data_IF_257532022335
#
_entry.id   IF_257532022335
#
_cell.length_a   1.000
_cell.length_b   1.000
_cell.length_c   1.000
_cell.angle_alpha   90.00
_cell.angle_beta   90.00
_cell.angle_gamma   90.00
#
_symmetry.space_group_name_H-M   'P 1'
#
loop_
_entity.id
_entity.type
_entity.pdbx_description
1 polymer ?
#
# COMPACT_ATOMS: atom_id res chain seq x y z
N UNK A 1 0.45 26.89 -35.11
CA UNK A 1 2.03 26.58 -34.85
C UNK A 1 2.39 26.39 -33.65
N UNK A 2 1.61 25.69 -32.81
CA UNK A 2 2.31 24.89 -31.04
C UNK A 2 2.32 23.65 -31.12
N UNK A 3 1.87 22.74 -32.13
CA UNK A 3 1.60 21.16 -31.89
C UNK A 3 2.70 20.65 -31.76
N UNK A 4 3.81 21.29 -32.58
CA UNK A 4 5.39 20.85 -32.58
C UNK A 4 6.55 20.54 -31.23
N UNK A 5 6.34 21.86 -30.49
CA UNK A 5 6.51 22.01 -29.51
C UNK A 5 6.11 20.65 -28.08
N UNK A 6 4.76 21.19 -28.39
CA UNK A 6 3.73 19.55 -28.61
C UNK A 6 4.80 18.32 -28.17
N UNK A 7 5.32 17.83 -29.62
CA UNK A 7 5.85 16.35 -29.43
C UNK A 7 7.32 16.42 -28.52
N UNK A 8 7.79 17.84 -28.74
CA UNK A 8 9.57 17.59 -28.19
C UNK A 8 9.63 17.61 -26.44
N UNK A 9 8.30 17.87 -25.78
CA UNK A 9 8.72 17.84 -24.12
C UNK A 9 8.54 16.66 -23.63
N UNK A 10 9.03 16.28 -23.22
CA UNK A 10 8.74 14.57 -22.45
C UNK A 10 7.23 15.44 -21.73
N UNK A 11 6.23 14.94 -21.51
CA UNK A 11 5.36 15.72 -20.76
C UNK A 11 3.91 14.73 -20.54
N UNK A 12 4.20 14.78 -19.57
CA UNK A 12 2.75 13.76 -18.01
C UNK A 12 2.84 12.88 -17.93
N UNK A 13 2.65 12.17 -19.00
CA UNK A 13 2.32 10.79 -19.20
C UNK A 13 3.22 9.66 -18.06
N UNK A 14 4.68 10.04 -18.71
CA UNK A 14 5.46 9.46 -17.65
C UNK A 14 4.85 9.69 -16.29
N UNK A 15 4.59 10.39 -15.76
CA UNK A 15 4.22 10.25 -14.51
C UNK A 15 3.31 9.40 -13.78
N UNK A 16 2.15 9.25 -14.97
CA UNK A 16 1.13 8.46 -14.55
C UNK A 16 1.56 6.63 -15.11
N UNK A 17 2.51 6.96 -16.19
CA UNK A 17 2.78 5.21 -16.20
C UNK A 17 3.89 4.56 -14.79
N UNK A 18 4.80 5.72 -14.63
CA UNK A 18 5.37 5.24 -13.24
C UNK A 18 4.69 5.17 -12.38
N UNK A 19 3.69 5.65 -11.92
CA UNK A 19 2.58 5.49 -10.38
C UNK A 19 1.59 4.27 -11.00
N UNK A 20 1.34 4.26 -12.20
CA UNK A 20 0.77 2.25 -12.42
C UNK A 20 1.51 1.40 -12.75
N UNK A 21 2.27 1.56 -12.69
CA UNK A 21 3.69 0.33 -12.52
C UNK A 21 3.91 0.16 -11.07
N UNK A 22 4.11 1.23 -10.27
CA UNK A 22 4.28 1.32 -8.80
C UNK A 22 2.91 0.69 -8.11
N UNK A 23 1.80 0.75 -7.90
CA UNK A 23 0.67 0.37 -7.81
C UNK A 23 0.31 -0.64 -8.23
N UNK A 24 0.50 -1.49 -9.43
CA UNK A 24 0.49 -2.62 -9.88
C UNK A 24 1.90 -3.35 -8.80
N UNK A 25 2.61 -2.94 -8.59
CA UNK A 25 3.49 -3.94 -7.37
C UNK A 25 3.51 -3.85 -6.32
N UNK A 26 2.70 -2.66 -5.70
CA UNK A 26 1.89 -2.86 -4.30
C UNK A 26 0.57 -4.04 -4.06
N UNK A 27 0.20 -3.80 -5.11
CA UNK A 27 -0.95 -4.85 -5.78
C UNK A 27 -0.49 -6.50 -5.61
N UNK A 28 0.93 -6.73 -6.33
CA UNK A 28 1.58 -7.82 -6.27
C UNK A 28 2.32 -8.09 -4.95
N UNK A 29 2.40 -7.14 -3.87
CA UNK A 29 3.33 -7.19 -2.72
C UNK A 29 1.97 -7.63 -1.76
N UNK A 30 0.53 -7.17 -1.76
CA UNK A 30 -0.60 -7.37 -0.83
C UNK A 30 -1.03 -8.74 -1.49
N UNK A 31 -0.64 -9.36 -2.87
CA UNK A 31 -1.16 -10.65 -3.01
C UNK A 31 -0.57 -11.91 -2.52
N UNK A 32 0.69 -11.26 -2.50
CA UNK A 32 2.30 -12.25 -1.68
C UNK A 32 1.70 -12.04 -0.12
N UNK A 33 1.35 -11.06 0.47
CA UNK A 33 1.13 -10.83 1.58
C UNK A 33 -0.09 -11.99 2.24
N UNK A 34 -1.11 -11.92 1.30
CA UNK A 34 -2.49 -12.41 1.96
C UNK A 34 -1.73 -13.93 1.34
N UNK A 35 -1.47 -14.74 0.40
CA UNK A 35 -0.49 -15.96 0.46
C UNK A 35 0.09 -16.50 1.63
N UNK A 36 1.13 -15.54 2.16
CA UNK A 36 2.22 -15.87 3.49
C UNK A 36 1.04 -16.11 4.55
N UNK A 37 0.13 -15.01 4.28
CA UNK A 37 -1.30 -15.51 5.93
C UNK A 37 -1.87 -16.74 5.95
N UNK A 38 -1.77 -17.39 4.54
CA UNK A 38 -2.35 -19.02 4.80
C UNK A 38 -1.88 -20.09 5.44
N UNK A 39 0.04 -19.44 5.26
CA UNK A 39 0.67 -20.28 6.50
C UNK A 39 1.68 -21.36 5.43
N UNK A 40 2.02 -22.31 6.13
CA UNK A 40 2.51 -23.81 6.05
C UNK A 40 3.83 -23.33 4.95
N UNK A 41 3.72 -24.21 4.22
CA UNK A 41 5.19 -24.51 3.37
C UNK A 41 5.70 -23.28 2.49
N UNK A 42 4.61 -22.94 1.55
CA UNK A 42 4.88 -21.43 1.22
C UNK A 42 5.35 -20.05 1.82
N UNK A 43 5.12 -20.07 3.23
CA UNK A 43 5.46 -19.03 3.68
C UNK A 43 6.66 -18.23 3.02
N UNK A 44 8.04 -18.38 3.30
CA UNK A 44 9.14 -18.39 3.15
C UNK A 44 9.54 -17.72 1.22
N UNK A 45 8.45 -18.75 0.58
CA UNK A 45 8.18 -18.19 -1.05
C UNK A 45 7.72 -16.63 -0.96
N UNK A 46 7.23 -16.70 -0.21
CA UNK A 46 5.94 -15.32 -0.51
C UNK A 46 6.45 -14.08 0.60
N UNK A 47 7.28 -14.49 1.38
CA UNK A 47 8.36 -13.78 2.23
C UNK A 47 9.69 -12.99 0.96
N UNK A 48 9.69 -14.32 0.33
CA UNK A 48 11.20 -13.42 -0.59
C UNK A 48 9.95 -12.89 -2.05
N UNK A 49 8.74 -12.83 -2.11
CA UNK A 49 8.08 -12.33 -3.46
C UNK A 49 7.96 -10.61 -2.84
N UNK A 50 7.51 -10.98 -1.53
CA UNK A 50 7.65 -9.20 -1.15
C UNK A 50 8.82 -8.30 -1.09
N UNK A 51 9.67 -9.07 -0.53
CA UNK A 51 10.62 -8.18 -0.98
C UNK A 51 11.30 -7.81 -2.48
N UNK A 52 11.20 -8.79 -2.87
CA UNK A 52 11.33 -8.87 -4.86
C UNK A 52 10.66 -7.59 -5.19
N UNK A 53 9.61 -7.53 -4.46
CA UNK A 53 8.44 -6.69 -5.15
C UNK A 53 8.84 -4.89 -4.71
N UNK A 54 8.85 -4.85 -2.94
CA UNK A 54 9.48 -4.02 -2.66
C UNK A 54 10.55 -2.95 -3.07
N UNK A 55 12.01 -3.90 -3.52
CA UNK A 55 13.13 -3.46 -4.21
C UNK A 55 12.42 -2.95 -5.39
N UNK A 56 11.46 -3.29 -5.99
CA UNK A 56 11.43 -2.87 -7.36
C UNK A 56 10.33 -1.88 -6.99
N UNK A 57 9.28 -1.46 -6.32
CA UNK A 57 8.53 -0.45 -6.02
C UNK A 57 9.50 0.77 -5.63
N UNK A 58 10.84 0.46 -4.83
CA UNK A 58 12.00 1.06 -4.30
C UNK A 58 12.70 2.27 -5.56
N UNK A 59 12.80 1.07 -6.69
CA UNK A 59 13.44 1.62 -7.93
C UNK A 59 12.65 2.39 -8.56
N UNK A 60 10.77 2.30 -8.37
CA UNK A 60 10.24 3.18 -9.31
C UNK A 60 10.04 4.54 -8.52
N UNK A 61 10.02 4.11 -7.52
CA UNK A 61 10.31 5.46 -6.50
C UNK A 61 11.20 6.71 -6.86
N UNK A 62 12.17 5.90 -6.90
CA UNK A 62 13.73 6.46 -7.28
C UNK A 62 13.69 7.00 -8.94
N UNK A 63 12.91 6.13 -9.82
CA UNK A 63 12.48 6.96 -10.77
C UNK A 63 11.80 8.22 -11.33
N UNK A 64 10.67 7.53 -10.10
CA UNK A 64 9.75 9.28 -10.05
C UNK A 64 10.24 10.13 -9.50
N UNK A 65 11.13 9.88 -8.48
CA UNK A 65 12.10 11.27 -7.66
C UNK A 65 13.14 12.15 -8.57
N UNK A 66 13.46 10.87 -9.61
CA UNK A 66 14.66 11.69 -11.11
C UNK A 66 14.11 12.41 -11.69
N UNK A 67 12.65 12.09 -11.94
CA UNK A 67 11.95 12.70 -13.27
C UNK A 67 11.19 13.79 -12.48
N UNK A 68 10.85 13.97 -11.33
CA UNK A 68 10.87 15.34 -10.83
C UNK A 68 11.25 16.11 -10.51
N UNK A 69 12.82 15.84 -10.41
CA UNK A 69 13.83 17.09 -10.47
C UNK A 69 14.16 17.62 -12.26
N UNK A 70 13.96 16.41 -12.68
CA UNK A 70 14.41 17.17 -14.35
C UNK A 70 13.25 17.62 -15.14
N UNK A 71 11.90 17.33 -14.68
CA UNK A 71 10.85 17.47 -15.66
C UNK A 71 10.51 18.92 -15.47
N UNK A 72 10.41 20.03 -16.26
CA UNK A 72 10.39 21.65 -16.52
C UNK A 72 8.93 22.11 -15.71
N UNK A 73 8.17 21.21 -16.57
CA UNK A 73 6.26 20.32 -16.66
C UNK A 73 5.96 19.48 -15.34
N UNK A 74 4.76 19.52 -14.77
CA UNK A 74 4.64 18.36 -13.98
C UNK A 74 3.30 18.25 -14.20
N UNK A 75 2.23 17.20 -14.16
CA UNK A 75 0.65 17.22 -14.30
C UNK A 75 0.53 17.68 -12.90
N UNK A 76 0.70 18.11 -11.80
CA UNK A 76 0.80 18.63 -10.59
C UNK A 76 1.18 19.05 -9.52
N UNK A 77 1.42 19.62 -8.41
CA UNK A 77 2.45 19.93 -7.65
C UNK A 77 3.37 18.89 -7.67
N UNK A 78 4.65 19.49 -7.38
CA UNK A 78 5.63 18.84 -7.10
C UNK A 78 5.66 18.56 -5.61
N UNK A 79 5.25 18.62 -4.64
CA UNK A 79 4.88 17.98 -3.39
C UNK A 79 4.34 17.15 -3.71
N UNK A 80 3.06 17.34 -4.49
CA UNK A 80 1.89 16.45 -4.24
C UNK A 80 2.42 14.43 -4.97
N UNK A 81 3.38 15.13 -6.16
CA UNK A 81 3.83 13.95 -6.41
C UNK A 81 5.24 13.10 -5.87
N UNK A 82 5.50 13.79 -5.07
CA UNK A 82 6.52 13.31 -3.99
C UNK A 82 6.02 12.73 -3.15
N UNK A 83 4.53 13.13 -2.08
CA UNK A 83 3.88 12.96 -0.83
C UNK A 83 3.51 11.73 -1.68
N UNK A 84 2.42 11.35 -2.79
CA UNK A 84 1.99 10.36 -3.16
C UNK A 84 2.60 8.88 -3.62
N UNK A 85 4.31 9.22 -4.33
CA UNK A 85 4.96 8.08 -4.27
C UNK A 85 5.52 7.42 -3.04
N UNK A 86 5.58 8.25 -2.49
CA UNK A 86 6.51 8.21 -0.75
C UNK A 86 5.31 7.61 -0.07
N UNK A 87 3.66 7.74 0.11
CA UNK A 87 2.89 6.88 0.59
C UNK A 87 2.30 5.41 0.17
N UNK A 88 2.99 5.52 -1.81
CA UNK A 88 2.73 4.40 -2.58
C UNK A 88 3.94 3.38 -1.85
N UNK A 89 5.14 3.77 -1.78
CA UNK A 89 6.09 3.22 -1.30
C UNK A 89 6.58 2.91 -0.11
N UNK A 90 5.93 3.29 1.23
CA UNK A 90 5.53 3.21 2.38
C UNK A 90 4.88 2.13 2.74
N UNK A 91 3.74 1.69 1.81
CA UNK A 91 2.41 0.79 2.18
C UNK A 91 3.53 -0.73 1.70
N UNK A 92 4.07 -0.72 0.51
CA UNK A 92 4.83 -1.87 0.59
C UNK A 92 5.96 -1.75 1.57
N UNK A 93 6.72 -1.37 1.90
CA UNK A 93 7.25 -1.53 2.52
C UNK A 93 6.81 -1.90 4.01
N UNK A 94 5.49 -1.67 4.30
CA UNK A 94 5.29 -2.15 5.28
C UNK A 94 5.04 -3.88 5.57
N UNK A 95 4.56 -4.22 4.76
CA UNK A 95 4.52 -5.46 4.02
C UNK A 95 5.86 -5.80 3.96
N UNK A 96 6.72 -5.59 3.92
CA UNK A 96 8.49 -5.74 3.96
C UNK A 96 8.55 -6.11 5.92
N UNK A 97 8.11 -4.93 6.15
CA UNK A 97 8.14 -5.05 7.84
C UNK A 97 7.68 -6.11 8.26
N UNK A 98 6.49 -6.51 7.82
CA UNK A 98 5.96 -7.76 8.18
C UNK A 98 6.62 -8.89 8.14
N UNK A 99 7.37 -9.22 6.87
CA UNK A 99 8.11 -10.36 6.36
C UNK A 99 9.42 -10.54 7.47
N UNK A 100 9.79 -9.57 7.34
CA UNK A 100 10.77 -9.55 8.56
C UNK A 100 10.46 -9.88 9.70
N UNK A 101 9.20 -9.69 10.43
CA UNK A 101 8.57 -10.44 12.22
C UNK A 101 8.36 -11.60 11.60
N UNK A 102 7.77 -12.09 10.72
CA UNK A 102 7.51 -13.43 10.35
C UNK A 102 8.69 -14.34 10.03
N UNK A 103 9.91 -13.83 9.26
CA UNK A 103 11.13 -15.05 9.56
C UNK A 103 11.92 -14.84 11.06
N UNK A 104 11.35 -13.95 11.46
CA UNK A 104 12.63 -13.47 13.07
C UNK A 104 12.27 -14.55 13.82
N UNK A 105 11.05 -14.59 13.69
CA UNK A 105 10.55 -15.81 14.59
C UNK A 105 9.81 -16.94 14.32
N UNK A 106 10.17 -16.68 12.87
CA UNK A 106 9.92 -18.35 12.11
C UNK A 106 8.89 -18.57 12.34
N UNK A 107 7.61 -17.96 11.86
CA UNK A 107 5.87 -17.79 12.25
C UNK A 107 5.68 -18.83 11.08
N UNK A 108 4.86 -19.73 11.14
CA UNK A 108 4.58 -20.68 9.73
C UNK A 108 2.63 -20.81 10.04
N UNK A 109 2.10 -20.02 11.17
CA UNK A 109 0.79 -20.23 11.13
C UNK A 109 0.21 -19.22 11.35
N UNK A 110 -1.29 -18.94 11.41
CA UNK A 110 -1.46 -16.99 11.25
C UNK A 110 -2.83 -17.75 11.71
N UNK A 111 -3.42 -16.63 12.67
CA UNK A 111 -4.93 -16.78 13.28
C UNK A 111 -5.81 -16.61 11.81
N UNK A 112 -7.37 -16.81 11.89
CA UNK A 112 -8.04 -16.53 11.05
C UNK A 112 -8.41 -14.96 10.75
N UNK A 113 -8.06 -14.46 11.92
CA UNK A 113 -8.48 -12.84 11.49
C UNK A 113 -7.24 -12.25 10.68
N UNK A 114 -5.81 -12.37 11.39
CA UNK A 114 -4.87 -11.97 10.44
C UNK A 114 -5.04 -12.50 8.59
N UNK A 115 -5.31 -13.67 8.54
CA UNK A 115 -5.95 -14.12 6.78
C UNK A 115 -7.19 -12.83 6.35
N UNK A 116 -8.33 -12.52 7.50
CA UNK A 116 -8.87 -12.14 6.92
C UNK A 116 -8.45 -9.99 7.17
N UNK A 117 -7.34 -9.83 7.62
CA UNK A 117 -6.75 -8.46 7.25
C UNK A 117 -5.97 -9.17 6.11
N UNK A 118 -5.13 -9.40 5.67
CA UNK A 118 -4.38 -10.22 4.15
C UNK A 118 -5.22 -9.62 3.03
N UNK A 119 -6.76 -9.99 3.35
CA UNK A 119 -7.63 -9.88 1.88
C UNK A 119 -8.24 -8.55 2.52
N UNK A 120 -8.19 -8.10 3.68
CA UNK A 120 -8.46 -6.22 3.60
C UNK A 120 -7.79 -5.45 2.75
N UNK A 121 -6.13 -5.67 3.08
CA UNK A 121 -4.95 -5.33 2.26
C UNK A 121 -4.93 -5.45 1.49
N UNK A 122 -5.33 -6.69 0.64
CA UNK A 122 -5.26 -6.67 -0.95
C UNK A 122 -7.03 -5.91 -1.83
N UNK A 123 -8.11 -5.82 -0.77
CA UNK A 123 -8.60 -4.86 -1.16
C UNK A 123 -8.26 -3.40 -1.25
N UNK A 124 -7.62 -2.94 -0.55
CA UNK A 124 -7.36 -1.51 -0.54
C UNK A 124 -6.31 -1.10 -1.57
N UNK A 125 -5.04 -2.02 -1.41
CA UNK A 125 -4.31 -2.08 -2.85
C UNK A 125 -4.96 -2.33 -4.26
N UNK A 126 -6.33 -2.61 -4.33
CA UNK A 126 -6.75 -2.96 -5.71
C UNK A 126 -7.68 -1.25 -6.15
N UNK A 127 -8.28 -0.56 -4.65
CA UNK A 127 -8.49 0.51 -4.85
C UNK A 127 -7.74 1.34 -4.92
N UNK A 128 -6.92 1.29 -4.25
CA UNK A 128 -5.74 2.44 -4.63
C UNK A 128 -4.97 2.35 -5.99
N UNK A 129 -5.07 1.05 -6.54
CA UNK A 129 -4.78 1.03 -7.96
C UNK A 129 -5.79 1.13 -9.06
N UNK A 130 -7.05 1.09 -8.52
CA UNK A 130 -7.66 1.79 -9.41
C UNK A 130 -8.21 3.64 -9.78
N UNK A 131 -7.44 3.60 -8.49
CA UNK A 131 -7.77 5.32 -8.44
C UNK A 131 -7.04 6.12 -9.54
N UNK A 132 -5.48 5.49 -9.10
CA UNK A 132 -3.96 6.38 -9.80
C UNK A 132 -4.50 6.51 -11.39
N UNK A 133 -4.83 5.89 -12.25
CA UNK A 133 -5.40 6.12 -13.68
C UNK A 133 -6.03 7.14 -13.62
N UNK A 134 -7.38 7.94 -12.99
CA UNK A 134 -8.29 8.17 -12.51
C UNK A 134 -7.46 10.03 -12.77
N UNK A 135 -6.27 9.74 -11.79
CA UNK A 135 -5.57 11.06 -11.92
C UNK A 135 -5.21 11.64 -12.95
N UNK A 136 -5.05 11.46 -14.32
CA UNK A 136 -5.08 11.59 -15.12
C UNK A 136 -5.98 12.86 -15.29
N UNK A 137 -6.89 12.96 -15.10
CA UNK A 137 -7.77 13.71 -15.10
C UNK A 137 -8.94 14.16 -14.00
N UNK A 138 -8.20 14.71 -12.99
CA UNK A 138 -8.59 14.68 -11.85
C UNK A 138 -10.25 15.24 -11.52
N UNK A 139 -10.24 16.49 -12.18
CA UNK A 139 -11.43 17.57 -12.01
C UNK A 139 -12.53 16.82 -12.80
N UNK A 140 -12.36 15.75 -13.97
CA UNK A 140 -13.80 14.85 -14.32
C UNK A 140 -13.79 14.00 -13.44
N UNK A 141 -12.72 13.34 -12.44
CA UNK A 141 -13.05 12.18 -11.95
C UNK A 141 -13.30 11.99 -10.41
N UNK A 142 -13.26 13.54 -9.50
CA UNK A 142 -13.43 14.24 -8.25
C UNK A 142 -14.32 13.24 -7.71
N UNK A 143 -15.49 13.06 -7.99
CA UNK A 143 -16.41 12.67 -7.64
C UNK A 143 -16.04 11.01 -7.27
N UNK A 144 -15.47 10.62 -8.98
CA UNK A 144 -15.43 8.89 -8.18
C UNK A 144 -13.75 8.45 -7.30
N UNK A 145 -12.86 9.54 -7.24
CA UNK A 145 -11.64 9.39 -6.55
C UNK A 145 -12.14 9.96 -4.65
N UNK A 146 -13.00 10.49 -4.48
CA UNK A 146 -14.08 10.62 -3.36
C UNK A 146 -14.06 8.99 -2.90
N UNK A 147 -14.91 9.06 -3.68
CA UNK A 147 -15.72 7.38 -3.47
C UNK A 147 -15.01 6.34 -3.02
N UNK A 148 -13.70 6.24 -3.88
CA UNK A 148 -12.53 5.42 -3.72
C UNK A 148 -12.01 5.78 -2.57
N UNK A 149 -12.12 7.06 -1.64
CA UNK A 149 -10.87 7.66 -0.97
C UNK A 149 -11.82 6.95 0.43
N UNK A 150 -13.28 7.33 0.41
CA UNK A 150 -14.35 6.91 1.12
C UNK A 150 -14.36 5.10 1.33
N UNK A 151 -14.31 4.60 0.26
CA UNK A 151 -14.22 3.17 0.50
C UNK A 151 -12.55 2.31 1.26
N UNK A 152 -11.60 3.10 1.17
CA UNK A 152 -10.54 2.85 1.96
C UNK A 152 -10.90 2.94 3.56
N UNK A 153 -11.75 4.28 3.73
CA UNK A 153 -11.48 4.59 4.93
C UNK A 153 -12.34 3.37 5.88
N UNK A 154 -13.64 3.24 4.76
CA UNK A 154 -14.59 1.70 5.21
C UNK A 154 -13.59 0.44 5.87
N UNK A 155 -12.38 0.15 4.74
CA UNK A 155 -11.52 -0.74 5.09
C UNK A 155 -10.52 -0.97 6.23
N UNK A 156 -10.53 0.39 6.32
CA UNK A 156 -9.25 0.82 7.60
C UNK A 156 -10.42 0.21 9.23
N UNK A 157 -11.53 1.13 9.01
CA UNK A 157 -12.04 0.38 10.03
C UNK A 157 -12.46 -0.85 10.32
N UNK A 158 -12.93 -1.53 9.92
CA UNK A 158 -12.81 -2.59 9.49
C UNK A 158 -11.30 -3.79 9.92
N UNK A 159 -10.45 -3.16 9.83
CA UNK A 159 -8.83 -3.51 10.02
C UNK A 159 -8.53 -3.31 11.46
N UNK A 160 -9.09 -2.20 11.99
CA UNK A 160 -9.03 -1.99 13.20
C UNK A 160 -9.65 -3.18 14.40
N UNK A 161 -11.43 -3.04 13.82
CA UNK A 161 -11.92 -4.31 14.64
C UNK A 161 -11.19 -5.26 14.56
N UNK A 162 -10.87 -5.78 13.56
CA UNK A 162 -10.31 -7.32 13.23
C UNK A 162 -9.01 -7.16 14.14
N UNK A 163 -7.86 -6.14 14.60
CA UNK A 163 -6.91 -5.80 15.27
C UNK A 163 -7.33 -6.66 16.43
N UNK A 164 -8.40 -5.10 17.42
CA UNK A 164 -8.95 -5.25 18.66
C UNK A 164 -9.15 -6.47 18.78
N UNK A 165 -10.21 -7.45 18.33
CA UNK A 165 -10.68 -8.62 18.28
C UNK A 165 -9.78 -9.51 18.64
N UNK A 166 -8.46 -9.74 17.34
CA UNK A 166 -6.97 -10.51 17.62
C UNK A 166 -6.47 -10.08 18.55
N UNK A 167 -6.19 -9.30 19.17
CA UNK A 167 -5.47 -8.84 20.80
C UNK A 167 -6.36 -9.68 21.60
N UNK A 168 -7.74 -9.21 21.29
CA UNK A 168 -8.20 -10.40 22.69
C UNK A 168 -8.28 -11.14 22.78
N UNK A 169 -8.36 -11.87 21.37
CA UNK A 169 -8.17 -13.42 21.52
C UNK A 169 -7.11 -14.28 21.78
N UNK A 170 -5.94 -13.39 21.40
CA UNK A 170 -4.68 -13.72 21.71
C UNK A 170 -4.25 -13.46 23.44
N UNK A 171 -4.93 -12.63 24.17
CA UNK A 171 -5.23 -12.47 25.25
C UNK A 171 -5.51 -13.58 25.79
N UNK A 172 -6.77 -14.27 25.71
CA UNK A 172 -7.63 -15.25 26.15
C UNK A 172 -6.73 -16.47 26.50
N UNK A 173 -6.28 -16.20 24.63
CA UNK A 173 -5.66 -18.11 24.70
C UNK A 173 -4.74 -18.10 25.05
N UNK A 174 -3.64 -17.24 25.42
CA UNK A 174 -1.92 -17.17 25.53
C UNK A 174 -1.50 -16.26 27.27
N UNK A 175 -2.50 -15.62 27.37
CA UNK A 175 -2.37 -14.41 28.34
C UNK A 175 -2.24 -15.33 29.75
N UNK A 176 -1.98 -16.22 30.13
CA UNK A 176 -1.98 -17.14 31.07
C UNK A 176 -0.48 -18.47 30.97
N UNK A 177 -0.35 -18.57 29.75
CA UNK A 177 0.21 -19.59 29.61
C UNK A 177 1.50 -19.69 28.74
N UNK A 178 1.57 -18.73 27.96
CA UNK A 178 2.33 -18.30 26.62
C UNK A 178 2.33 -17.18 26.64
N UNK A 179 3.19 -16.25 27.23
CA UNK A 179 3.34 -14.54 27.05
C UNK A 179 4.38 -14.51 25.41
N UNK A 180 5.14 -15.22 25.11
CA UNK A 180 5.97 -14.96 23.68
C UNK A 180 4.91 -15.31 22.87
N UNK A 181 3.75 -16.48 22.76
CA UNK A 181 2.84 -16.77 21.79
C UNK A 181 1.99 -15.31 21.73
N UNK A 182 1.62 -14.43 23.18
CA UNK A 182 1.20 -12.98 22.77
C UNK A 182 1.69 -12.17 21.95
N UNK A 183 2.72 -12.11 22.37
CA UNK A 183 3.86 -10.93 22.35
C UNK A 183 4.21 -11.01 20.76
N UNK A 184 4.61 -11.95 20.10
CA UNK A 184 4.67 -12.33 18.43
C UNK A 184 3.65 -12.12 17.90
N UNK A 185 1.97 -12.61 18.38
CA UNK A 185 0.83 -12.37 17.77
C UNK A 185 0.43 -11.50 17.75
N UNK A 186 0.53 -9.74 18.49
CA UNK A 186 0.28 -8.85 18.73
C UNK A 186 1.24 -8.01 17.88
N UNK A 187 3.04 -8.26 18.10
CA UNK A 187 3.27 -7.63 16.64
C UNK A 187 2.87 -7.73 15.41
N UNK A 188 2.26 -8.99 15.11
CA UNK A 188 1.92 -9.35 13.63
C UNK A 188 0.47 -8.40 13.34
N UNK A 189 -0.35 -8.36 14.26
CA UNK A 189 -1.65 -8.16 13.94
C UNK A 189 -0.97 -5.92 14.08
N UNK A 190 -0.27 -5.59 15.29
CA UNK A 190 -0.23 -4.32 14.87
C UNK A 190 1.03 -3.87 13.82
N UNK A 191 1.77 -4.70 12.83
CA UNK A 191 2.35 -4.05 11.42
C UNK A 191 1.29 -4.67 10.19
N UNK A 192 0.35 -5.65 10.40
CA UNK A 192 -1.04 -5.47 9.51
C UNK A 192 -1.46 -4.69 9.61
N UNK A 193 -2.11 -4.03 10.72
CA UNK A 193 -3.02 -2.86 10.80
C UNK A 193 -2.31 -1.60 10.09
N UNK A 194 -1.09 -1.58 10.84
CA UNK A 194 -0.07 -0.60 10.07
C UNK A 194 0.17 -0.30 8.37
N UNK A 195 0.25 -1.64 7.55
CA UNK A 195 -0.77 -1.17 6.63
C UNK A 195 -1.72 -1.17 5.66
N UNK A 196 -2.69 -1.41 6.55
CA UNK A 196 -3.70 -0.73 5.96
C UNK A 196 -3.65 1.24 6.55
N UNK A 197 -3.10 1.19 7.27
CA UNK A 197 -2.85 2.80 7.62
C UNK A 197 -2.51 3.33 6.22
N UNK A 198 -0.90 3.09 6.18
CA UNK A 198 -0.48 3.22 4.79
C UNK A 198 -0.97 3.36 3.29
N UNK A 199 -2.22 2.63 2.90
CA UNK A 199 -3.19 2.77 2.53
C UNK A 199 -3.82 3.94 2.62
N UNK A 200 -4.64 4.12 3.48
CA UNK A 200 -5.38 5.44 3.85
C UNK A 200 -4.09 6.46 3.53
N UNK A 201 -3.35 6.79 4.28
CA UNK A 201 -2.44 7.93 4.01
C UNK A 201 -2.29 7.74 2.66
N UNK A 202 -2.09 6.92 1.48
CA UNK A 202 -2.06 6.75 0.08
C UNK A 202 -3.55 7.91 -0.43
N UNK A 203 -4.57 7.24 0.14
CA UNK A 203 -6.00 8.10 0.02
C UNK A 203 -6.48 9.53 0.30
N UNK A 204 -5.64 9.65 1.48
CA UNK A 204 -5.07 10.92 2.03
C UNK A 204 -4.63 12.19 1.07
N UNK A 205 -3.51 11.48 0.57
CA UNK A 205 -2.84 12.31 -0.42
C UNK A 205 -3.77 12.03 -1.55
N UNK A 206 -4.60 11.37 -2.61
CA UNK A 206 -5.05 11.67 -3.29
C UNK A 206 -6.51 12.51 -3.26
N UNK A 207 -6.63 12.80 -2.17
CA UNK A 207 -8.24 13.70 -1.42
C UNK A 207 -7.40 14.87 -1.73
N UNK A 208 -5.94 15.46 -1.63
CA UNK A 208 -5.33 16.27 -1.52
C UNK A 208 -5.23 16.77 -2.78
N UNK A 209 -4.84 16.09 -3.84
CA UNK A 209 -4.83 16.51 -4.84
C UNK A 209 -5.81 16.72 -5.70
N UNK A 210 -7.36 15.89 -5.36
CA UNK A 210 -8.36 16.63 -5.65
C UNK A 210 -8.90 17.83 -5.44
N UNK A 211 -8.58 18.28 -3.77
CA UNK A 211 -9.02 19.54 -3.00
C UNK A 211 -8.22 20.54 -4.00
N UNK A 212 -7.05 20.36 -4.01
CA UNK A 212 -6.12 21.62 -4.84
C UNK A 212 -6.65 21.57 -6.66
N UNK A 213 -7.02 20.89 -6.98
CA UNK A 213 -7.15 20.77 -8.75
C UNK A 213 -8.53 20.56 -9.43
N UNK A 214 -9.24 21.41 -8.24
CA UNK A 214 -11.25 21.09 -8.55
C UNK A 214 -11.64 22.66 -8.18
#
# INVERSE_FOLDING_TARGET
MLGWFRALLPREDRFFDLFEKHSRTVVGGAEALQKLLEGGEGVEEHCRRIVELEHQADDITREVLVAVHRSFITPFDRGDIKDLIQSLDDAIDMMHKTVKIVRLFEQREFDPKMREMGAIILQAAKITADAIPLLQKVGANAARLQELAEDVMRIEGRADELHEEGLKDLFRQYGRSDPMAYMIGSEIYGQLEKVVDRFEDVANEISGIVIENV
#
